data_IF_791913731942
#
_entry.id   IF_791913731942
#
_cell.length_a   1.000
_cell.length_b   1.000
_cell.length_c   1.000
_cell.angle_alpha   90.00
_cell.angle_beta   90.00
_cell.angle_gamma   90.00
#
_symmetry.space_group_name_H-M   'P 1'
#
loop_
_entity.id
_entity.type
_entity.pdbx_description
1 polymer ?
#
# COMPACT_ATOMS: atom_id res chain seq x y z
N UNK A 1 -33.61 -35.14 39.41
CA UNK A 1 -31.77 -35.29 38.69
C UNK A 1 -32.57 -33.89 36.77
N UNK A 2 -31.93 -33.15 36.85
CA UNK A 2 -32.04 -32.17 35.78
C UNK A 2 -30.93 -32.49 34.79
N UNK A 3 -31.40 -32.47 33.45
CA UNK A 3 -31.27 -32.74 32.41
C UNK A 3 -29.43 -32.48 32.06
N UNK A 4 -28.91 -32.88 32.16
CA UNK A 4 -27.18 -32.32 32.52
C UNK A 4 -26.45 -32.78 31.15
N UNK A 5 -27.32 -33.75 30.65
CA UNK A 5 -26.98 -34.38 29.14
C UNK A 5 -27.08 -33.65 28.06
N UNK A 6 -28.56 -32.77 28.24
CA UNK A 6 -28.83 -32.03 27.41
C UNK A 6 -28.19 -30.69 26.84
N UNK A 7 -27.48 -30.17 28.38
CA UNK A 7 -27.08 -29.30 28.13
C UNK A 7 -25.35 -29.02 27.87
N UNK A 8 -25.06 -30.34 27.90
CA UNK A 8 -23.51 -30.93 27.50
C UNK A 8 -23.35 -30.79 25.91
N UNK A 9 -24.23 -31.53 25.00
CA UNK A 9 -25.11 -31.73 23.92
C UNK A 9 -25.04 -30.37 23.31
N UNK A 10 -25.66 -29.37 24.43
CA UNK A 10 -26.05 -27.56 23.49
C UNK A 10 -24.82 -27.11 23.63
N UNK A 11 -23.74 -27.06 24.94
CA UNK A 11 -22.79 -26.54 24.88
C UNK A 11 -21.84 -27.30 23.49
N UNK A 12 -21.73 -28.80 22.98
CA UNK A 12 -20.87 -29.01 22.14
C UNK A 12 -20.95 -28.37 20.99
N UNK A 13 -22.19 -28.23 20.98
CA UNK A 13 -22.85 -27.74 19.57
C UNK A 13 -22.70 -26.08 19.19
N UNK A 14 -22.65 -25.43 20.19
CA UNK A 14 -22.22 -24.04 20.53
C UNK A 14 -20.58 -23.82 20.25
N UNK A 15 -19.96 -24.84 21.33
CA UNK A 15 -18.37 -24.63 20.87
C UNK A 15 -18.05 -25.56 19.11
N UNK A 16 -18.41 -26.33 18.68
CA UNK A 16 -18.63 -26.71 16.81
C UNK A 16 -19.16 -25.35 16.26
N UNK A 17 -20.13 -24.65 16.20
CA UNK A 17 -20.38 -23.44 15.71
C UNK A 17 -19.42 -22.23 16.08
N UNK A 18 -19.00 -22.08 16.79
CA UNK A 18 -17.81 -21.43 17.02
C UNK A 18 -16.73 -21.26 16.35
N UNK A 19 -16.36 -22.58 16.33
CA UNK A 19 -15.27 -23.10 15.83
C UNK A 19 -15.77 -23.03 14.11
N UNK A 20 -16.44 -23.06 13.61
CA UNK A 20 -16.89 -23.08 12.28
C UNK A 20 -16.89 -21.50 11.83
N UNK A 21 -17.42 -20.69 12.71
CA UNK A 21 -18.11 -18.99 12.10
C UNK A 21 -16.38 -18.50 12.37
N UNK A 22 -15.56 -19.03 13.55
CA UNK A 22 -14.06 -18.19 13.63
C UNK A 22 -13.18 -18.89 12.26
N UNK A 23 -13.27 -19.92 11.92
CA UNK A 23 -13.14 -20.51 10.84
C UNK A 23 -13.06 -19.77 9.14
N UNK A 24 -14.70 -19.59 9.32
CA UNK A 24 -15.34 -18.47 8.33
C UNK A 24 -14.58 -17.29 8.54
N UNK A 25 -14.67 -16.47 9.65
CA UNK A 25 -14.28 -15.31 9.43
C UNK A 25 -12.89 -14.98 9.13
N UNK A 26 -12.04 -16.57 9.84
CA UNK A 26 -10.57 -16.18 9.00
C UNK A 26 -10.28 -15.91 7.75
N UNK A 27 -11.02 -17.11 6.64
CA UNK A 27 -10.83 -17.33 5.41
C UNK A 27 -11.35 -15.55 4.95
N UNK A 28 -12.30 -15.29 5.11
CA UNK A 28 -12.58 -14.30 4.65
C UNK A 28 -11.74 -12.65 4.89
N UNK A 29 -11.31 -13.23 6.12
CA UNK A 29 -9.93 -11.77 6.35
C UNK A 29 -8.89 -11.98 5.43
N UNK A 30 -8.38 -13.71 5.13
CA UNK A 30 -7.33 -14.03 4.21
C UNK A 30 -7.47 -13.56 2.99
N UNK A 31 -9.22 -14.36 2.72
CA UNK A 31 -9.13 -13.37 1.42
C UNK A 31 -9.35 -12.08 1.05
N UNK A 32 -9.58 -11.38 2.04
CA UNK A 32 -9.61 -9.92 1.86
C UNK A 32 -7.75 -9.34 1.67
N UNK A 33 -7.62 -9.90 2.56
CA UNK A 33 -5.47 -9.59 2.42
C UNK A 33 -5.51 -9.84 1.30
N UNK A 34 -5.26 -11.04 0.87
CA UNK A 34 -5.43 -11.60 -1.04
C UNK A 34 -5.57 -10.82 -2.27
N UNK A 35 -6.98 -10.26 -2.14
CA UNK A 35 -7.07 -9.44 -2.73
C UNK A 35 -6.50 -8.09 -2.91
N UNK A 36 -6.35 -7.63 -1.80
CA UNK A 36 -5.68 -6.28 -1.15
C UNK A 36 -4.04 -6.29 -2.10
N UNK A 37 -3.34 -7.46 -1.45
CA UNK A 37 -2.13 -7.87 -2.31
C UNK A 37 -2.05 -7.96 -3.94
N UNK A 38 -3.18 -8.68 -4.43
CA UNK A 38 -3.59 -8.57 -5.76
C UNK A 38 -3.53 -7.22 -6.57
N UNK A 39 -4.11 -6.69 -6.35
CA UNK A 39 -5.20 -5.33 -6.44
C UNK A 39 -3.71 -4.22 -6.43
N UNK A 40 -2.86 -4.41 -5.43
CA UNK A 40 -1.86 -3.55 -5.07
C UNK A 40 -0.81 -4.11 -6.07
N UNK A 41 -0.37 -5.51 -6.77
CA UNK A 41 0.61 -5.94 -7.50
C UNK A 41 0.28 -6.01 -8.58
N UNK A 42 -1.02 -5.44 -9.32
CA UNK A 42 -1.51 -5.12 -10.09
C UNK A 42 -0.89 -3.30 -10.80
N UNK A 43 -1.43 -2.37 -9.94
CA UNK A 43 -0.93 -1.67 -9.91
C UNK A 43 0.39 -1.08 -9.88
N UNK A 44 1.27 -1.86 -9.16
CA UNK A 44 2.56 -1.92 -9.47
C UNK A 44 2.89 -2.44 -10.17
N UNK A 45 2.41 -3.83 -10.90
CA UNK A 45 2.71 -3.72 -12.61
C UNK A 45 2.63 -2.94 -13.70
N UNK A 46 1.46 -2.11 -13.38
CA UNK A 46 1.18 -1.21 -14.48
C UNK A 46 2.54 0.09 -14.33
N UNK A 47 2.58 0.27 -13.06
CA UNK A 47 3.76 1.29 -12.64
C UNK A 47 4.83 0.66 -13.49
N UNK A 48 5.44 -0.64 -13.31
CA UNK A 48 6.85 -1.08 -14.00
C UNK A 48 6.86 -0.90 -15.36
N UNK A 49 5.64 -1.24 -16.05
CA UNK A 49 5.49 -0.84 -17.36
C UNK A 49 5.35 0.32 -18.00
N UNK A 50 5.39 1.61 -17.04
CA UNK A 50 5.57 2.56 -17.32
C UNK A 50 6.79 3.14 -17.83
N UNK A 51 6.83 3.51 -19.10
CA UNK A 51 8.46 3.42 -19.36
C UNK A 51 8.84 4.98 -18.84
N UNK A 52 9.83 4.80 -17.99
CA UNK A 52 10.64 6.20 -17.42
C UNK A 52 10.26 6.94 -18.98
N UNK A 53 10.21 8.40 -18.40
CA UNK A 53 10.13 9.77 -19.28
C UNK A 53 11.41 9.87 -19.85
N UNK A 54 11.76 10.17 -21.03
CA UNK A 54 12.70 10.10 -21.65
C UNK A 54 13.61 11.62 -21.14
N UNK A 55 13.04 12.49 -20.37
CA UNK A 55 13.58 13.28 -19.56
C UNK A 55 14.37 12.63 -18.62
N UNK A 56 14.31 11.48 -17.84
CA UNK A 56 15.39 10.71 -17.50
C UNK A 56 16.10 9.99 -17.69
N UNK A 57 16.42 9.58 -19.29
CA UNK A 57 17.18 8.90 -19.93
C UNK A 57 18.14 9.64 -20.12
N UNK A 58 18.13 10.89 -20.32
CA UNK A 58 19.59 11.57 -21.01
C UNK A 58 20.14 12.56 -19.55
N UNK A 59 19.56 13.19 -19.11
CA UNK A 59 19.99 14.32 -17.75
C UNK A 59 19.00 14.05 -16.56
N UNK A 60 19.36 13.51 -15.63
CA UNK A 60 18.47 13.27 -14.28
C UNK A 60 19.15 14.57 -13.67
N UNK A 61 18.29 15.60 -13.33
CA UNK A 61 18.18 16.68 -12.62
C UNK A 61 19.65 16.66 -11.65
N UNK A 62 20.21 15.36 -11.05
CA UNK A 62 21.55 15.50 -10.60
C UNK A 62 22.53 15.32 -11.49
N UNK A 63 22.30 14.95 -12.44
CA UNK A 63 23.37 15.03 -13.67
C UNK A 63 24.07 16.18 -14.30
N UNK A 64 22.38 16.84 -14.38
CA UNK A 64 22.71 18.05 -14.60
C UNK A 64 23.20 19.27 -13.59
N UNK A 65 23.09 18.55 -12.38
CA UNK A 65 23.22 19.87 -11.53
C UNK A 65 24.67 19.79 -11.07
N UNK A 66 25.36 18.39 -11.20
CA UNK A 66 26.71 17.52 -11.21
C UNK A 66 27.39 18.30 -12.09
N UNK A 67 26.91 18.60 -13.25
CA UNK A 67 27.52 18.85 -14.69
C UNK A 67 27.37 20.81 -14.12
N UNK A 68 26.54 21.29 -13.33
CA UNK A 68 26.28 22.78 -13.41
C UNK A 68 27.63 23.21 -12.78
N UNK A 69 27.89 23.90 -12.54
CA UNK A 69 29.34 25.02 -11.71
C UNK A 69 28.44 25.14 -10.32
N UNK A 70 30.08 25.00 -9.47
CA UNK A 70 29.46 25.76 -8.40
C UNK A 70 28.39 26.47 -7.69
N UNK A 71 27.86 27.40 -8.29
CA UNK A 71 27.43 28.38 -7.64
C UNK A 71 25.98 27.55 -7.91
N UNK A 72 25.70 26.79 -8.84
CA UNK A 72 24.35 26.70 -9.29
C UNK A 72 23.69 25.40 -8.51
N UNK A 73 25.00 24.18 -7.97
CA UNK A 73 24.95 23.54 -6.51
C UNK A 73 24.44 24.35 -5.21
N UNK A 74 25.56 25.24 -5.21
CA UNK A 74 25.19 25.89 -3.77
C UNK A 74 23.89 26.76 -3.71
N UNK A 75 23.00 26.91 -4.83
CA UNK A 75 21.85 27.57 -4.83
C UNK A 75 21.00 26.38 -4.61
N UNK A 76 21.05 25.29 -5.21
CA UNK A 76 20.27 23.75 -5.56
C UNK A 76 20.36 23.14 -4.26
N UNK A 77 21.50 23.74 -2.94
CA UNK A 77 21.80 22.93 -1.74
C UNK A 77 21.07 24.17 -0.82
N UNK A 78 20.99 25.40 -1.22
CA UNK A 78 20.22 27.00 -0.62
C UNK A 78 18.56 26.60 -0.65
N UNK A 79 18.11 26.19 -1.58
CA UNK A 79 16.61 26.44 -1.70
C UNK A 79 16.38 24.83 -1.54
N UNK A 80 17.44 23.89 -0.85
CA UNK A 80 16.42 21.95 -0.73
C UNK A 80 15.88 21.88 -1.71
N UNK A 81 16.07 21.87 -3.18
CA UNK A 81 15.39 21.13 -4.20
C UNK A 81 15.55 19.39 -4.25
N UNK A 82 16.55 18.78 -3.87
CA UNK A 82 16.36 17.54 -3.32
C UNK A 82 15.44 17.07 -1.79
N UNK A 83 15.79 17.58 -0.74
CA UNK A 83 14.50 17.22 -0.18
C UNK A 83 12.89 17.76 -0.61
N UNK A 84 12.85 19.26 -1.22
CA UNK A 84 11.46 19.39 -1.55
C UNK A 84 11.11 18.33 -2.50
N UNK A 85 11.68 17.74 -3.52
CA UNK A 85 11.64 16.73 -4.38
C UNK A 85 11.25 15.30 -4.05
N UNK A 86 11.66 15.25 -3.03
CA UNK A 86 11.80 13.72 -2.35
C UNK A 86 10.14 13.82 -1.52
N UNK A 87 9.94 14.91 -0.69
CA UNK A 87 8.69 15.36 -0.33
C UNK A 87 7.31 15.93 -0.92
N UNK A 88 7.66 15.92 -2.52
CA UNK A 88 6.60 16.19 -3.53
C UNK A 88 6.54 14.47 -3.67
N UNK A 89 7.44 13.89 -3.89
CA UNK A 89 7.07 12.55 -4.11
C UNK A 89 6.36 11.26 -3.26
N UNK A 90 7.11 11.95 -1.67
CA UNK A 90 5.95 10.77 -0.77
C UNK A 90 4.60 11.60 -0.64
N UNK A 91 4.39 13.05 -1.03
CA UNK A 91 2.84 13.47 -1.10
C UNK A 91 2.11 12.69 -2.18
N UNK A 92 2.64 12.48 -3.61
CA UNK A 92 2.09 11.61 -4.73
C UNK A 92 1.96 10.30 -3.96
N UNK A 93 2.56 9.69 -3.58
CA UNK A 93 2.25 8.24 -3.41
C UNK A 93 1.12 8.54 -2.09
N UNK A 94 1.05 9.47 -1.05
CA UNK A 94 0.08 9.04 0.09
C UNK A 94 -1.24 9.28 -1.11
N UNK A 95 -1.09 10.62 -2.16
CA UNK A 95 -2.29 10.72 -2.70
C UNK A 95 -3.02 9.66 -3.36
N UNK A 96 -2.24 8.38 -4.29
CA UNK A 96 -2.82 7.81 -5.33
C UNK A 96 -3.11 6.77 -3.79
N UNK A 97 -2.39 6.52 -3.01
CA UNK A 97 -2.90 5.13 -2.16
C UNK A 97 -4.18 5.84 -1.08
N UNK A 98 -4.04 6.65 -1.34
CA UNK A 98 -5.47 7.45 -0.66
C UNK A 98 -6.64 6.53 -1.53
N UNK A 99 -6.47 7.82 -2.92
CA UNK A 99 -7.26 7.30 -3.87
C UNK A 99 -8.07 6.06 -4.37
N UNK A 100 -7.14 5.16 -3.95
CA UNK A 100 -7.00 3.71 -4.18
C UNK A 100 -8.01 3.22 -2.77
N UNK A 101 -7.43 3.30 -1.83
CA UNK A 101 -8.14 3.05 -0.37
C UNK A 101 -9.60 3.71 -0.15
N UNK A 102 -10.17 5.01 -0.91
CA UNK A 102 -11.06 5.36 -1.17
C UNK A 102 -12.20 4.79 -2.46
N UNK A 103 -11.60 4.15 -2.41
CA UNK A 103 -12.40 3.52 -3.97
C UNK A 103 -12.76 4.74 -5.20
N UNK A 104 -11.72 5.41 -5.03
CA UNK A 104 -12.14 6.64 -5.89
C UNK A 104 -13.28 7.61 -5.91
N UNK A 105 -13.47 7.77 -4.35
CA UNK A 105 -15.12 8.14 -3.86
C UNK A 105 -14.21 9.77 -3.24
N UNK A 106 -13.56 10.19 -4.59
CA UNK A 106 -12.98 12.07 -4.16
C UNK A 106 -13.45 12.43 -5.31
#
# INVERSE_FOLDING_TARGET
MQAGWLSDLTAWIFRALKVLWQAFADFMSDLFVMWLEQSLSAVLYVLSLLPMPDFMKGQSIGAMLGNAGSTILWFADVFMIGPSLVAIGAAMIFYLLRRVLTLGIW
#
